data_IF_829692417906
#
_entry.id   IF_829692417906
#
_cell.length_a   1.000
_cell.length_b   1.000
_cell.length_c   1.000
_cell.angle_alpha   90.00
_cell.angle_beta   90.00
_cell.angle_gamma   90.00
#
_symmetry.space_group_name_H-M   'P 1'
#
loop_
_entity.id
_entity.type
_entity.pdbx_description
1 polymer ?
#
# COMPACT_ATOMS: atom_id res chain seq x y z
N UNK A 1 15.90 -11.02 -2.28
CA UNK A 1 14.22 -11.04 -2.30
C UNK A 1 14.11 -10.62 -0.61
N UNK A 2 13.78 -9.57 -0.66
CA UNK A 2 13.22 -8.84 0.82
C UNK A 2 11.87 -8.51 0.52
N UNK A 3 11.08 -8.85 1.37
CA UNK A 3 9.64 -8.02 1.66
C UNK A 3 9.59 -6.54 2.69
N UNK A 4 8.71 -6.00 2.18
CA UNK A 4 8.41 -4.95 3.11
C UNK A 4 6.80 -4.63 2.86
N UNK A 5 6.13 -4.62 4.50
CA UNK A 5 4.96 -4.81 5.11
C UNK A 5 4.58 -3.11 5.39
N UNK A 6 3.63 -2.45 4.94
CA UNK A 6 3.45 -0.83 5.24
C UNK A 6 1.77 -0.83 6.04
N UNK A 7 1.44 -0.07 6.91
CA UNK A 7 -0.05 0.02 7.35
C UNK A 7 -0.13 0.96 7.97
N UNK A 8 -1.43 1.78 7.89
CA UNK A 8 -1.61 3.23 8.34
C UNK A 8 -1.74 3.14 10.03
N UNK A 9 -1.48 3.60 10.93
CA UNK A 9 -1.77 3.60 12.27
C UNK A 9 -2.41 4.00 12.84
N UNK A 10 -3.49 3.73 13.12
CA UNK A 10 -4.66 3.83 13.97
C UNK A 10 -5.57 3.74 12.34
N UNK A 11 -5.91 3.31 10.79
CA UNK A 11 -6.71 3.55 10.04
C UNK A 11 -7.52 2.42 10.66
N UNK A 12 -7.08 1.14 10.56
CA UNK A 12 -8.28 0.13 10.83
C UNK A 12 -9.15 0.39 12.21
N UNK A 13 -9.00 1.07 12.81
CA UNK A 13 -10.32 1.97 14.11
C UNK A 13 -11.01 3.35 13.34
N UNK A 14 -10.48 3.95 12.46
CA UNK A 14 -11.07 5.16 12.15
C UNK A 14 -11.77 4.33 10.69
N UNK A 15 -11.30 3.35 9.97
CA UNK A 15 -12.16 2.92 8.75
C UNK A 15 -13.46 2.36 9.19
N UNK A 16 -13.42 1.63 10.54
CA UNK A 16 -15.26 1.22 10.93
C UNK A 16 -15.75 2.21 11.45
N UNK A 17 -15.78 3.67 11.24
CA UNK A 17 -16.43 4.66 11.65
C UNK A 17 -16.86 5.84 10.35
N UNK A 18 -16.10 5.43 9.24
CA UNK A 18 -16.36 6.28 8.01
C UNK A 18 -16.71 5.49 6.86
N UNK A 19 -17.70 6.26 6.12
CA UNK A 19 -18.22 5.21 5.35
C UNK A 19 -17.03 5.23 3.77
N UNK A 20 -17.63 4.03 3.16
CA UNK A 20 -16.68 3.81 1.99
C UNK A 20 -16.19 4.70 0.98
N UNK A 21 -16.98 5.73 0.83
CA UNK A 21 -16.18 6.44 0.26
C UNK A 21 -14.70 7.33 0.99
N UNK A 22 -15.18 7.89 1.91
CA UNK A 22 -13.94 8.44 2.62
C UNK A 22 -13.08 7.72 2.37
N UNK A 23 -12.74 6.28 3.42
CA UNK A 23 -12.27 5.61 3.51
C UNK A 23 -11.33 5.52 2.14
N UNK A 24 -12.03 4.84 0.67
CA UNK A 24 -11.04 5.12 -0.34
C UNK A 24 -10.68 6.23 -1.05
N UNK A 25 -10.97 7.95 -0.51
CA UNK A 25 -10.53 9.09 -0.33
C UNK A 25 -9.41 8.77 0.15
N UNK A 26 -9.45 8.83 1.52
CA UNK A 26 -8.10 8.26 1.97
C UNK A 26 -7.22 7.50 1.46
N UNK A 27 -7.28 6.49 1.18
CA UNK A 27 -6.36 5.38 0.81
C UNK A 27 -5.66 5.68 -0.39
N UNK A 28 -6.68 5.90 -1.70
CA UNK A 28 -6.33 6.21 -3.02
C UNK A 28 -5.01 7.26 -2.62
N UNK A 29 -4.73 8.74 -2.24
CA UNK A 29 -3.57 8.85 -2.66
C UNK A 29 -2.56 8.51 -1.38
N UNK A 30 -2.81 7.39 -0.55
CA UNK A 30 -1.99 6.44 -0.01
C UNK A 30 -1.08 5.92 -0.87
N UNK A 31 -2.01 5.27 -1.28
CA UNK A 31 -1.40 3.83 -1.92
C UNK A 31 -0.56 4.46 -2.85
N UNK A 32 -1.21 5.48 -3.94
CA UNK A 32 -0.32 6.47 -5.19
C UNK A 32 1.32 6.42 -4.30
N UNK A 33 1.24 7.33 -3.33
CA UNK A 33 2.68 7.55 -2.32
C UNK A 33 3.33 6.25 -2.11
N UNK A 34 2.73 5.31 -1.27
CA UNK A 34 3.52 4.02 -0.91
C UNK A 34 4.17 3.54 -2.42
N UNK A 35 3.51 3.33 -3.18
CA UNK A 35 3.61 2.35 -4.26
C UNK A 35 4.81 3.55 -5.15
N UNK A 36 4.94 4.20 -5.33
CA UNK A 36 5.97 5.54 -5.84
C UNK A 36 7.03 5.75 -5.20
N UNK A 37 7.33 5.52 -3.67
CA UNK A 37 8.26 5.14 -2.88
C UNK A 37 8.98 4.00 -3.48
N UNK A 38 8.48 2.94 -3.19
CA UNK A 38 8.81 1.29 -3.36
C UNK A 38 9.28 1.08 -4.43
N UNK A 39 9.13 1.54 -5.74
CA UNK A 39 9.46 1.53 -7.07
C UNK A 39 10.52 2.87 -7.39
N UNK A 40 10.56 3.95 -6.33
CA UNK A 40 12.02 4.61 -6.70
C UNK A 40 13.04 3.67 -5.97
N UNK A 41 13.11 3.14 -5.51
CA UNK A 41 13.80 1.98 -4.62
C UNK A 41 13.90 0.46 -5.15
N UNK A 42 13.42 0.56 -6.64
CA UNK A 42 13.49 -0.40 -7.37
C UNK A 42 12.72 -1.90 -6.32
N UNK A 43 11.54 -1.43 -5.68
CA UNK A 43 10.66 -2.76 -5.51
C UNK A 43 9.41 -2.39 -6.45
N UNK A 44 8.82 -3.47 -6.45
CA UNK A 44 7.76 -3.72 -6.86
C UNK A 44 6.26 -4.26 -5.97
N UNK A 45 5.16 -3.47 -6.09
CA UNK A 45 4.29 -3.33 -4.93
C UNK A 45 3.31 -4.55 -5.38
N UNK A 46 3.26 -6.05 -4.82
CA UNK A 46 2.64 -6.91 -4.91
C UNK A 46 1.23 -6.83 -4.76
N UNK A 47 0.21 -6.56 -3.78
CA UNK A 47 -0.64 -6.28 -2.86
C UNK A 47 -0.96 -5.31 -2.24
N UNK A 48 -2.11 -5.01 -1.95
CA UNK A 48 -2.80 -3.59 -1.15
C UNK A 48 -4.35 -4.65 -0.20
N UNK A 49 -4.09 -4.28 1.05
CA UNK A 49 -5.12 -4.77 1.94
C UNK A 49 -5.87 -4.18 2.93
N UNK A 50 -6.75 -4.03 2.45
CA UNK A 50 -6.82 -2.74 3.60
C UNK A 50 -5.62 -1.38 3.36
N UNK A 51 -5.82 -1.06 4.48
CA UNK A 51 -4.60 0.16 4.69
C UNK A 51 -2.87 -0.45 4.68
N UNK A 52 -3.34 -1.94 3.99
CA UNK A 52 -1.94 -2.56 4.51
C UNK A 52 -1.24 -2.67 3.22
N UNK A 53 -0.12 -2.41 2.79
CA UNK A 53 0.81 -2.23 1.58
C UNK A 53 1.78 -3.63 1.44
N UNK A 54 1.66 -4.45 0.58
CA UNK A 54 3.17 -5.40 0.73
C UNK A 54 4.03 -4.94 -0.70
N UNK A 55 5.26 -4.30 -0.36
CA UNK A 55 6.33 -4.06 -1.26
C UNK A 55 7.13 -5.53 -1.27
N UNK A 56 7.64 -5.66 -2.58
CA UNK A 56 8.62 -6.71 -3.27
C UNK A 56 9.87 -6.52 -3.21
N UNK A 57 10.93 -6.32 -2.88
CA UNK A 57 12.37 -5.83 -3.67
C UNK A 57 13.08 -7.42 -3.65
N UNK A 58 13.90 -7.06 -5.41
CA UNK A 58 14.24 -8.08 -5.63
C UNK A 58 13.82 -9.42 -6.28
N UNK A 59 12.55 -9.06 -6.31
CA UNK A 59 11.92 -10.02 -7.43
C UNK A 59 12.06 -9.50 -8.91
N UNK A 60 11.76 -10.78 -9.72
CA UNK A 60 11.44 -9.92 -11.20
C UNK A 60 10.33 -9.52 -11.28
N UNK A 61 10.71 -8.28 -11.57
CA UNK A 61 9.28 -7.21 -11.97
C UNK A 61 8.16 -7.81 -12.46
N UNK A 62 7.39 -8.53 -12.39
CA UNK A 62 6.64 -9.41 -13.34
C UNK A 62 5.39 -7.66 -13.83
N UNK A 63 5.72 -7.19 -14.41
CA UNK A 63 4.81 -6.52 -15.66
C UNK A 63 3.98 -7.83 -16.24
N UNK A 64 2.60 -7.50 -16.11
CA UNK A 64 1.58 -8.66 -16.32
C UNK A 64 0.58 -7.55 -16.50
#
# INVERSE_FOLDING_TARGET
>A
MSVLFVDLAGFTSQSERLDPEDVRAILTPYYERVRSEIERRGGGVEKFVGDAVMGVFGAPTAYG
#
